data_IF_735295621950
#
_entry.id   IF_735295621950
#
_cell.length_a   1.000
_cell.length_b   1.000
_cell.length_c   1.000
_cell.angle_alpha   90.00
_cell.angle_beta   90.00
_cell.angle_gamma   90.00
#
_symmetry.space_group_name_H-M   'P 1'
#
loop_
_entity.id
_entity.type
_entity.pdbx_description
1 polymer ?
#
# COMPACT_ATOMS: atom_id res chain seq x y z
N UNK A 1 27.16 41.09 43.17
CA UNK A 1 26.95 41.83 42.17
C UNK A 1 28.40 42.03 41.25
N UNK A 2 27.83 40.94 39.74
CA UNK A 2 29.02 40.91 38.77
C UNK A 2 27.93 40.35 37.53
N UNK A 3 27.50 41.01 36.93
CA UNK A 3 27.26 40.82 35.50
C UNK A 3 27.06 39.32 34.51
N UNK A 4 26.01 39.37 33.74
CA UNK A 4 25.67 38.42 32.48
C UNK A 4 26.82 38.50 31.80
N UNK A 5 27.15 36.75 31.41
CA UNK A 5 27.55 36.53 29.91
C UNK A 5 26.94 35.90 29.08
N UNK A 6 26.86 35.77 28.02
CA UNK A 6 25.69 35.15 27.02
C UNK A 6 25.82 33.79 26.97
N UNK A 7 25.21 32.93 26.75
CA UNK A 7 24.81 31.63 26.44
C UNK A 7 24.77 31.62 24.91
N UNK A 8 25.20 31.68 23.97
CA UNK A 8 25.20 31.32 22.77
C UNK A 8 24.44 29.94 22.47
N UNK A 9 23.78 29.69 21.46
CA UNK A 9 23.87 28.22 20.48
C UNK A 9 21.98 27.82 20.39
N UNK A 10 20.95 28.10 19.87
CA UNK A 10 20.18 27.52 19.40
C UNK A 10 20.65 26.16 18.84
N UNK A 11 20.33 25.43 19.55
CA UNK A 11 20.72 23.92 19.11
C UNK A 11 19.39 23.67 18.61
N UNK A 12 19.46 23.40 17.05
CA UNK A 12 18.18 22.98 16.51
C UNK A 12 18.16 21.63 16.52
N UNK A 13 17.45 21.01 17.38
CA UNK A 13 17.32 19.47 16.84
C UNK A 13 16.87 18.88 15.98
N UNK A 14 17.84 18.87 14.87
CA UNK A 14 17.32 18.11 13.78
C UNK A 14 16.60 16.66 13.59
N UNK A 15 15.27 16.70 14.20
CA UNK A 15 14.80 15.46 13.86
C UNK A 15 14.24 14.75 12.94
N UNK A 16 15.43 13.83 12.91
CA UNK A 16 15.15 12.73 11.27
C UNK A 16 14.11 11.86 11.92
N UNK A 17 12.74 12.18 11.18
CA UNK A 17 11.85 11.72 11.21
C UNK A 17 12.54 10.68 10.17
N UNK A 18 12.63 9.21 10.65
CA UNK A 18 12.67 8.21 9.69
C UNK A 18 10.73 8.23 9.10
N UNK A 19 10.90 8.60 7.51
CA UNK A 19 10.03 8.50 7.06
C UNK A 19 9.91 6.86 6.44
N UNK A 20 9.49 6.10 7.51
CA UNK A 20 9.58 4.76 6.71
C UNK A 20 8.56 4.57 5.96
N UNK A 21 8.97 5.07 4.34
CA UNK A 21 7.60 4.84 3.30
C UNK A 21 7.68 3.38 3.06
N UNK A 22 7.62 2.60 3.77
CA UNK A 22 6.62 1.17 3.42
C UNK A 22 5.73 1.27 2.13
N UNK A 23 5.67 1.85 1.41
CA UNK A 23 4.59 2.02 0.62
C UNK A 23 5.03 0.92 -0.75
N UNK A 24 4.62 0.10 -0.69
CA UNK A 24 3.50 -0.29 -2.66
C UNK A 24 2.36 -1.10 -1.94
N UNK A 25 1.97 -1.46 -0.60
CA UNK A 25 0.98 -2.55 -0.06
C UNK A 25 -0.24 -1.60 -0.49
N UNK A 26 -0.40 -0.44 -0.30
CA UNK A 26 -2.17 0.03 -0.43
C UNK A 26 -1.73 0.71 -2.45
N UNK A 27 -0.82 0.95 -2.85
CA UNK A 27 -1.01 1.12 -4.48
C UNK A 27 -0.94 0.06 -5.53
N UNK A 28 -0.51 -1.20 -5.12
CA UNK A 28 -0.84 -2.24 -5.87
C UNK A 28 -2.45 -2.90 -5.73
N UNK A 29 -2.84 -2.98 -4.63
CA UNK A 29 -4.03 -3.05 -3.99
C UNK A 29 -5.23 -2.15 -4.43
N UNK A 30 -4.52 -1.26 -4.75
CA UNK A 30 -5.97 0.21 -5.64
C UNK A 30 -5.85 0.07 -7.18
N UNK A 31 -4.66 -0.25 -7.62
CA UNK A 31 -4.51 -0.84 -9.01
C UNK A 31 -5.14 -1.88 -9.07
N UNK A 32 -5.19 -3.06 -8.26
CA UNK A 32 -5.90 -4.27 -8.62
C UNK A 32 -7.56 -3.91 -8.50
N UNK A 33 -7.84 -3.10 -7.75
CA UNK A 33 -9.58 -2.82 -7.03
C UNK A 33 -9.77 -2.13 -8.55
N UNK A 34 -9.63 -1.17 -9.12
CA UNK A 34 -9.52 -0.01 -10.04
C UNK A 34 -9.46 -0.86 -11.01
N UNK A 35 -8.71 -2.17 -11.65
CA UNK A 35 -8.82 -2.84 -12.99
C UNK A 35 -10.07 -4.09 -12.46
N UNK A 36 -10.52 -3.93 -11.70
CA UNK A 36 -11.38 -5.13 -11.74
C UNK A 36 -12.69 -4.43 -11.72
N UNK A 37 -13.21 -3.18 -10.99
CA UNK A 37 -13.99 -2.09 -11.23
C UNK A 37 -13.93 -1.89 -12.88
N UNK A 38 -13.03 -1.60 -13.76
CA UNK A 38 -12.94 -1.46 -15.00
C UNK A 38 -13.49 -2.26 -16.06
N UNK A 39 -13.19 -3.52 -15.12
CA UNK A 39 -14.03 -5.09 -15.86
C UNK A 39 -15.46 -5.54 -15.42
N UNK A 40 -16.53 -4.41 -14.82
CA UNK A 40 -17.67 -4.52 -14.19
C UNK A 40 -18.07 -5.49 -13.53
N UNK A 41 -16.53 -5.74 -12.12
CA UNK A 41 -16.51 -6.43 -11.18
C UNK A 41 -17.31 -5.69 -10.07
N UNK A 42 -17.79 -5.95 -8.79
CA UNK A 42 -17.92 -5.29 -7.34
C UNK A 42 -17.31 -4.99 -6.82
N UNK A 43 -16.40 -4.39 -6.71
CA UNK A 43 -15.18 -4.36 -5.62
C UNK A 43 -15.81 -3.83 -3.95
N UNK A 44 -16.36 -5.22 -3.75
CA UNK A 44 -16.79 -5.30 -2.07
C UNK A 44 -15.18 -5.44 -1.13
N UNK A 45 -16.16 -6.24 -0.09
CA UNK A 45 -14.97 -6.26 0.76
C UNK A 45 -14.14 -8.40 0.37
N UNK A 46 -14.47 -8.62 -0.10
CA UNK A 46 -14.11 -9.90 -0.54
C UNK A 46 -12.62 -8.80 -1.77
N UNK A 47 -12.93 -8.30 -2.75
CA UNK A 47 -12.44 -8.30 -3.84
C UNK A 47 -11.34 -6.90 -2.84
N UNK A 48 -11.32 -6.57 -1.93
CA UNK A 48 -10.86 -5.34 -1.36
C UNK A 48 -10.00 -6.38 -0.67
N UNK A 49 -10.12 -7.42 0.42
CA UNK A 49 -9.36 -8.46 0.85
C UNK A 49 -8.64 -9.58 -0.14
N UNK A 50 -8.72 -9.42 -0.81
CA UNK A 50 -8.05 -10.24 -2.08
C UNK A 50 -6.90 -9.51 -2.75
N UNK A 51 -7.52 -7.69 -3.02
CA UNK A 51 -6.48 -7.31 -3.65
C UNK A 51 -5.34 -6.46 -2.70
N UNK A 52 -5.45 -6.90 -1.28
CA UNK A 52 -4.48 -6.43 -0.21
C UNK A 52 -3.35 -7.77 -0.20
N UNK A 53 -3.83 -8.75 -1.06
CA UNK A 53 -2.69 -9.90 -0.88
C UNK A 53 -1.52 -9.26 -2.31
N UNK A 54 -1.57 -8.60 -3.49
CA UNK A 54 -1.01 -8.31 -4.19
C UNK A 54 0.72 -8.54 -3.87
N UNK A 55 1.13 -8.19 -5.02
CA UNK A 55 2.72 -8.39 -4.84
C UNK A 55 3.52 -9.75 -4.80
N UNK A 56 4.61 -9.77 -5.44
CA UNK A 56 5.82 -11.40 -5.00
C UNK A 56 5.11 -12.72 -4.21
N UNK A 57 5.22 -12.07 -3.05
CA UNK A 57 5.07 -12.70 -2.00
C UNK A 57 3.77 -13.59 -1.41
N UNK A 58 2.40 -12.52 -2.04
CA UNK A 58 1.05 -12.99 -2.50
C UNK A 58 -0.12 -13.29 -3.25
N UNK A 59 0.93 -12.96 -4.56
CA UNK A 59 0.36 -12.99 -6.06
C UNK A 59 -0.88 -14.29 -5.79
N UNK A 60 -0.15 -16.04 -5.58
CA UNK A 60 -0.99 -16.43 -5.61
C UNK A 60 -2.25 -16.77 -4.75
N UNK A 61 -2.13 -15.87 -3.50
CA UNK A 61 -3.37 -16.34 -2.46
C UNK A 61 -4.15 -14.93 -2.74
N UNK A 62 -4.00 -13.80 -3.63
CA UNK A 62 -4.24 -12.72 -4.68
C UNK A 62 -5.21 -13.39 -5.32
N UNK A 63 -4.84 -13.95 -6.69
CA UNK A 63 -5.31 -15.20 -7.39
C UNK A 63 -6.67 -15.65 -7.10
N UNK A 64 -5.89 -16.70 -6.09
CA UNK A 64 -6.97 -18.01 -5.39
C UNK A 64 -8.37 -17.60 -4.95
N UNK A 65 -7.67 -16.11 -4.01
CA UNK A 65 -9.11 -15.26 -3.47
C UNK A 65 -10.26 -15.01 -4.73
N UNK A 66 -9.41 -14.10 -5.60
CA UNK A 66 -10.20 -13.66 -6.73
C UNK A 66 -11.27 -14.83 -7.56
N UNK A 67 -10.54 -15.68 -7.78
CA UNK A 67 -11.48 -16.81 -8.21
C UNK A 67 -12.28 -17.86 -7.61
N UNK A 68 -12.19 -17.73 -5.95
CA UNK A 68 -13.38 -18.15 -4.81
C UNK A 68 -14.37 -17.01 -5.30
N UNK A 69 -14.05 -16.17 -5.73
CA UNK A 69 -15.58 -15.42 -5.84
C UNK A 69 -15.98 -15.15 -7.18
N UNK A 70 -15.61 -15.90 -8.00
CA UNK A 70 -15.81 -15.85 -9.41
C UNK A 70 -15.58 -14.79 -9.93
N UNK A 71 -14.28 -14.28 -10.17
CA UNK A 71 -13.38 -13.62 -11.00
C UNK A 71 -12.93 -14.62 -12.02
N UNK A 72 -13.03 -13.98 -13.07
CA UNK A 72 -12.52 -14.81 -14.62
C UNK A 72 -11.01 -14.78 -14.12
N UNK A 73 -10.07 -16.09 -14.73
CA UNK A 73 -9.20 -16.42 -14.36
C UNK A 73 -7.83 -15.76 -14.92
N UNK A 74 -8.13 -15.00 -16.42
CA UNK A 74 -7.73 -14.00 -17.11
C UNK A 74 -7.45 -12.97 -16.03
N UNK A 75 -8.68 -12.18 -15.63
CA UNK A 75 -9.14 -11.24 -14.92
C UNK A 75 -8.07 -11.05 -13.83
N UNK A 76 -8.24 -12.13 -12.92
CA UNK A 76 -7.76 -12.56 -11.65
C UNK A 76 -6.04 -12.43 -11.91
N UNK A 77 -5.18 -12.94 -13.20
CA UNK A 77 -4.27 -12.86 -12.75
C UNK A 77 -3.93 -11.37 -13.58
N UNK A 78 -4.18 -10.50 -14.10
CA UNK A 78 -3.66 -9.21 -14.51
C UNK A 78 -4.39 -8.14 -13.57
N UNK A 79 -5.17 -8.45 -12.88
CA UNK A 79 -5.67 -7.77 -11.67
C UNK A 79 -4.42 -7.65 -10.80
N UNK A 80 -3.76 -9.52 -10.17
CA UNK A 80 -2.71 -9.64 -9.39
C UNK A 80 -1.31 -9.31 -9.54
N UNK A 81 -1.28 -9.32 -10.79
CA UNK A 81 -0.19 -8.76 -11.23
C UNK A 81 0.60 -6.90 -11.36
N UNK A 82 -0.71 -5.99 -11.18
CA UNK A 82 -0.41 -4.71 -10.83
C UNK A 82 0.60 -4.38 -9.52
N UNK A 83 1.10 -3.31 -9.95
CA UNK A 83 2.12 -3.05 -9.17
C UNK A 83 2.14 -1.57 -8.98
#
# INVERSE_FOLDING_TARGET
MKRALAAAGLTAAAVVVPLMTAAPAQASAADCRNYLASRGYVVGPKVTAACAQTGLTGYQACVQRLLNIDVRSEHALIACNKR
#
